data_IF_699941599859
#
_entry.id   IF_699941599859
#
_cell.length_a   1.000
_cell.length_b   1.000
_cell.length_c   1.000
_cell.angle_alpha   90.00
_cell.angle_beta   90.00
_cell.angle_gamma   90.00
#
_symmetry.space_group_name_H-M   'P 1'
#
loop_
_entity.id
_entity.type
_entity.pdbx_description
1 polymer ?
#
# COMPACT_ATOMS: atom_id res chain seq x y z
N UNK A 1 30.94 20.03 -17.10
CA UNK A 1 29.42 19.64 -16.84
C UNK A 1 28.62 18.41 -16.46
N UNK A 2 28.05 19.12 -15.42
CA UNK A 2 27.57 18.03 -14.29
C UNK A 2 25.78 18.03 -14.60
N UNK A 3 25.75 16.76 -15.28
CA UNK A 3 24.24 16.67 -15.30
C UNK A 3 24.22 16.25 -14.35
N UNK A 4 23.12 17.13 -13.42
CA UNK A 4 22.68 16.38 -12.27
C UNK A 4 21.48 15.81 -12.84
N UNK A 5 21.62 14.14 -13.03
CA UNK A 5 20.36 13.56 -13.38
C UNK A 5 19.53 13.98 -12.21
N UNK A 6 19.13 14.44 -12.21
CA UNK A 6 17.62 14.51 -11.24
C UNK A 6 16.55 13.40 -11.23
N UNK A 7 17.00 11.98 -10.56
CA UNK A 7 16.05 10.82 -10.31
C UNK A 7 14.91 11.42 -11.02
N UNK A 8 14.08 11.05 -11.96
CA UNK A 8 12.31 10.86 -12.38
C UNK A 8 11.67 10.40 -10.92
N UNK A 9 11.42 10.47 -10.18
CA UNK A 9 10.64 10.68 -9.47
C UNK A 9 9.26 10.53 -9.59
N UNK A 10 8.92 9.97 -10.79
CA UNK A 10 7.64 9.86 -10.99
C UNK A 10 7.55 8.71 -10.04
N UNK A 11 6.44 9.07 -9.12
CA UNK A 11 5.76 7.99 -8.20
C UNK A 11 4.80 7.35 -8.81
N UNK A 12 4.46 5.90 -8.84
CA UNK A 12 3.87 5.62 -9.87
C UNK A 12 2.10 5.85 -9.35
N UNK A 13 1.57 5.95 -10.14
CA UNK A 13 0.16 6.65 -9.69
C UNK A 13 -0.19 5.53 -8.80
N UNK A 14 -1.48 5.81 -8.00
CA UNK A 14 -1.71 5.00 -7.01
C UNK A 14 -3.45 4.29 -6.92
N UNK A 15 -3.76 3.43 -7.40
CA UNK A 15 -5.04 3.03 -7.60
C UNK A 15 -5.74 2.78 -6.36
N UNK A 16 -6.66 2.93 -5.78
CA UNK A 16 -7.76 2.25 -4.72
C UNK A 16 -8.92 1.39 -5.81
N UNK A 17 -8.46 -0.36 -4.80
CA UNK A 17 -9.98 -0.79 -5.07
C UNK A 17 -10.73 -0.96 -4.07
N UNK A 18 -11.72 -0.73 -4.20
CA UNK A 18 -12.84 -1.08 -3.30
C UNK A 18 -13.71 -2.38 -3.66
N UNK A 19 -13.94 -3.02 -2.16
CA UNK A 19 -14.46 -4.07 -2.39
C UNK A 19 -15.83 -4.03 -1.34
N UNK A 20 -17.53 -4.01 -1.97
CA UNK A 20 -18.15 -3.74 -1.10
C UNK A 20 -18.72 -4.81 -0.45
N UNK A 21 -19.34 -4.99 1.49
CA UNK A 21 -19.96 -5.91 1.84
C UNK A 21 -21.48 -5.53 2.85
N UNK A 22 -22.16 -6.57 2.23
CA UNK A 22 -23.41 -6.42 2.57
C UNK A 22 -23.74 -6.38 4.09
N UNK A 23 -22.46 -7.42 4.95
CA UNK A 23 -22.95 -7.48 6.46
C UNK A 23 -21.32 -6.84 7.29
N UNK A 24 -20.35 -6.27 6.73
CA UNK A 24 -19.10 -6.02 7.66
C UNK A 24 -19.09 -4.91 6.68
N UNK A 25 -18.47 -3.60 7.38
CA UNK A 25 -17.68 -2.48 6.30
C UNK A 25 -17.14 -2.62 5.12
N UNK A 26 -16.81 -2.02 4.12
CA UNK A 26 -16.37 -1.64 2.73
C UNK A 26 -14.90 -2.24 3.24
N UNK A 27 -13.94 -2.49 2.27
CA UNK A 27 -12.75 -3.18 2.07
C UNK A 27 -11.70 -1.99 1.39
N UNK A 28 -10.91 -0.72 1.50
CA UNK A 28 -10.18 -0.81 0.74
C UNK A 28 -8.72 -0.99 0.37
N UNK A 29 -8.38 -1.16 -0.80
CA UNK A 29 -6.38 -1.58 -1.16
C UNK A 29 -6.33 -0.78 -2.11
N UNK A 30 -5.43 -0.01 -1.04
CA UNK A 30 -4.83 0.94 -2.18
C UNK A 30 -3.23 0.46 -3.01
N UNK A 31 -3.14 0.42 -4.04
CA UNK A 31 -1.84 -0.23 -4.89
C UNK A 31 -1.23 0.34 -5.83
N UNK A 32 0.12 0.52 -6.37
CA UNK A 32 0.62 1.18 -7.30
C UNK A 32 -0.21 0.36 -8.62
N UNK A 33 -0.47 1.43 -9.56
CA UNK A 33 -1.11 1.11 -10.55
C UNK A 33 -0.18 -0.19 -12.02
N UNK A 34 1.29 0.81 -11.62
CA UNK A 34 1.74 -0.17 -12.57
C UNK A 34 2.74 -1.58 -11.61
N UNK A 35 1.96 -2.20 -11.76
CA UNK A 35 2.85 -3.71 -10.77
C UNK A 35 3.66 -4.32 -11.70
N UNK A 36 4.83 -4.04 -12.09
CA UNK A 36 5.72 -5.24 -12.94
C UNK A 36 6.21 -6.09 -12.02
N UNK A 37 5.98 -7.23 -12.49
CA UNK A 37 5.91 -8.74 -11.44
C UNK A 37 7.42 -8.56 -10.46
N UNK A 38 8.20 -7.86 -11.28
CA UNK A 38 9.61 -8.00 -10.09
C UNK A 38 9.47 -6.69 -8.83
N UNK A 39 8.53 -5.92 -9.35
CA UNK A 39 8.31 -4.78 -7.95
C UNK A 39 6.77 -5.18 -7.24
N UNK A 40 6.55 -6.38 -7.03
CA UNK A 40 5.80 -6.99 -6.42
C UNK A 40 6.42 -7.14 -5.02
N UNK A 41 6.66 -6.28 -3.85
CA UNK A 41 8.00 -5.92 -3.02
C UNK A 41 7.08 -6.56 -1.74
N UNK A 42 5.77 -6.63 -1.92
CA UNK A 42 4.91 -7.37 -0.67
C UNK A 42 4.64 -8.59 -0.25
N UNK A 43 5.89 -9.30 0.13
CA UNK A 43 5.65 -10.48 1.50
C UNK A 43 4.78 -9.80 1.93
N UNK A 44 3.54 -10.49 2.15
CA UNK A 44 2.14 -10.84 2.67
C UNK A 44 2.48 -10.89 3.79
N UNK A 45 2.93 -9.84 4.59
CA UNK A 45 2.62 -10.02 6.49
C UNK A 45 1.45 -10.39 6.98
N UNK A 46 1.11 -11.45 6.73
CA UNK A 46 -0.10 -11.18 7.49
C UNK A 46 -0.38 -10.99 9.48
N UNK A 47 -1.31 -10.66 9.66
CA UNK A 47 -1.12 -10.16 11.38
C UNK A 47 -2.36 -11.14 12.02
N UNK A 48 -2.51 -11.92 12.98
CA UNK A 48 -3.60 -12.69 13.62
C UNK A 48 -4.18 -11.63 14.90
N UNK A 49 -5.09 -12.30 15.43
CA UNK A 49 -6.18 -11.11 16.22
C UNK A 49 -5.00 -11.10 17.45
N UNK A 50 -4.68 -10.04 18.03
CA UNK A 50 -3.84 -10.09 18.84
C UNK A 50 -2.61 -9.71 18.44
N UNK A 51 -1.87 -9.36 17.58
CA UNK A 51 -0.44 -9.05 17.30
C UNK A 51 -0.52 -7.31 16.55
N UNK A 52 -1.74 -6.41 16.39
CA UNK A 52 -1.40 -5.24 16.25
C UNK A 52 -2.71 -4.97 17.19
N UNK A 53 -2.45 -3.51 17.69
CA UNK A 53 -3.02 -2.55 18.69
C UNK A 53 -3.13 -1.23 18.08
N UNK A 54 -4.39 -0.39 18.50
CA UNK A 54 -4.90 0.90 18.28
C UNK A 54 -3.88 1.45 18.64
N UNK A 55 -3.18 2.27 17.60
CA UNK A 55 -2.40 3.33 17.86
C UNK A 55 -2.35 4.79 18.40
N UNK A 56 -4.27 4.72 18.75
CA UNK A 56 -4.28 5.61 19.88
C UNK A 56 -4.27 5.13 21.64
N UNK A 57 -3.91 3.90 21.41
CA UNK A 57 -3.73 3.27 22.47
C UNK A 57 -2.15 3.35 23.17
N UNK A 58 -1.47 3.35 22.28
CA UNK A 58 -0.36 4.52 22.49
C UNK A 58 0.01 5.22 23.38
N UNK A 59 0.77 5.33 24.57
CA UNK A 59 0.98 7.04 25.29
C UNK A 59 2.22 7.24 24.83
#
# INVERSE_FOLDING_TARGET
>A
MTTTGEPDHHEPPIRATIVRYDDHADECTLHPADLDEDSRLTEWISAESGDYFALTSCR
#
